data_IF_314074088431
#
_entry.id   IF_314074088431
#
_cell.length_a   1.000
_cell.length_b   1.000
_cell.length_c   1.000
_cell.angle_alpha   90.00
_cell.angle_beta   90.00
_cell.angle_gamma   90.00
#
_symmetry.space_group_name_H-M   'P 1'
#
loop_
_entity.id
_entity.type
_entity.pdbx_description
1 polymer ?
#
# COMPACT_ATOMS: atom_id res chain seq x y z
N UNK A 1 -5.79 17.61 10.32
CA UNK A 1 -5.16 17.85 8.73
C UNK A 1 -5.52 15.88 8.57
N UNK A 2 -5.72 15.46 7.77
CA UNK A 2 -5.35 14.00 7.49
C UNK A 2 -4.16 13.69 6.74
N UNK A 3 -3.61 12.36 7.58
CA UNK A 3 -2.88 11.88 7.14
C UNK A 3 -2.31 10.25 6.36
N UNK A 4 -1.64 9.89 5.41
CA UNK A 4 -2.02 8.69 4.99
C UNK A 4 -0.90 7.84 5.39
N UNK A 5 -0.81 6.96 5.71
CA UNK A 5 -0.09 5.88 6.43
C UNK A 5 0.25 4.08 5.99
N UNK A 6 1.23 4.16 5.57
CA UNK A 6 1.75 2.71 4.87
C UNK A 6 1.95 1.85 6.23
N UNK A 7 1.11 0.81 6.69
CA UNK A 7 1.45 0.06 8.13
C UNK A 7 1.16 -1.74 7.82
N UNK A 8 1.72 -2.77 8.47
CA UNK A 8 1.52 -4.09 8.07
C UNK A 8 -0.04 -4.55 8.78
N UNK A 9 -0.66 -5.07 8.49
CA UNK A 9 -1.33 -6.27 9.58
C UNK A 9 -1.33 -7.77 8.84
N UNK A 10 -1.75 -8.04 10.21
CA UNK A 10 -1.65 -10.27 9.82
C UNK A 10 -2.88 -10.68 9.75
N UNK A 11 -2.62 -11.81 8.56
CA UNK A 11 -3.27 -12.45 8.27
C UNK A 11 -3.16 -14.23 8.89
N UNK A 12 -4.31 -14.72 9.25
CA UNK A 12 -3.81 -16.10 9.87
C UNK A 12 -3.74 -17.05 8.89
N UNK A 13 -3.36 -17.04 7.38
CA UNK A 13 -3.13 -17.45 6.22
C UNK A 13 -1.49 -17.79 6.47
N UNK A 14 -0.87 -18.92 6.13
CA UNK A 14 0.10 -19.10 5.85
C UNK A 14 0.47 -19.10 4.54
N UNK A 15 1.51 -18.68 3.87
CA UNK A 15 2.52 -18.09 2.76
C UNK A 15 3.03 -19.89 2.65
N UNK A 16 2.75 -20.08 0.84
CA UNK A 16 3.09 -21.39 0.55
C UNK A 16 4.70 -21.76 1.05
N UNK A 17 5.45 -21.00 0.96
CA UNK A 17 7.03 -20.84 0.99
C UNK A 17 7.13 -21.57 2.82
N UNK A 18 6.36 -21.10 3.70
CA UNK A 18 6.33 -21.72 5.44
C UNK A 18 5.50 -22.67 5.06
N UNK A 19 4.90 -23.75 4.86
CA UNK A 19 4.22 -24.67 4.87
C UNK A 19 5.04 -25.74 5.82
N UNK A 20 6.05 -26.01 5.51
CA UNK A 20 6.88 -27.00 5.89
C UNK A 20 7.71 -26.57 7.22
N UNK A 21 7.69 -25.49 7.85
CA UNK A 21 7.92 -24.61 8.79
C UNK A 21 7.39 -25.59 9.93
N UNK A 22 7.75 -26.04 11.31
CA UNK A 22 7.39 -26.44 12.15
C UNK A 22 6.60 -25.61 13.04
N UNK A 23 6.32 -24.29 12.83
CA UNK A 23 6.15 -23.35 13.68
C UNK A 23 5.76 -21.86 12.32
N UNK A 24 4.87 -21.51 11.35
CA UNK A 24 5.27 -20.96 10.31
C UNK A 24 4.35 -18.99 10.84
N UNK A 25 5.61 -18.67 10.51
CA UNK A 25 4.46 -17.14 10.47
C UNK A 25 3.54 -16.94 9.91
N UNK A 26 2.18 -16.23 10.56
CA UNK A 26 1.24 -15.54 9.81
C UNK A 26 1.74 -14.87 8.65
N UNK A 27 0.88 -14.77 7.67
CA UNK A 27 1.10 -13.51 6.88
C UNK A 27 0.53 -12.14 7.20
N UNK A 28 2.07 -11.61 6.79
CA UNK A 28 1.61 -10.02 6.88
C UNK A 28 1.84 -9.11 5.68
N UNK A 29 0.61 -8.28 5.60
CA UNK A 29 0.95 -7.50 3.92
C UNK A 29 0.36 -6.19 4.29
N UNK A 30 1.16 -5.34 3.58
CA UNK A 30 0.92 -3.88 3.31
C UNK A 30 -0.44 -3.19 3.25
N UNK A 31 -0.86 -2.47 4.22
CA UNK A 31 -2.37 -1.45 3.72
C UNK A 31 -2.14 -0.22 4.13
N UNK A 32 -2.87 0.64 3.16
CA UNK A 32 -2.62 2.11 3.35
C UNK A 32 -3.46 2.42 4.40
N UNK A 33 -3.41 3.21 5.22
CA UNK A 33 -4.41 3.90 5.97
C UNK A 33 -4.65 5.41 6.21
N UNK A 34 -5.66 6.16 6.18
CA UNK A 34 -5.97 7.61 6.30
C UNK A 34 -6.10 7.58 7.79
N UNK A 35 -5.70 8.56 8.53
CA UNK A 35 -5.67 9.16 9.87
C UNK A 35 -6.24 10.22 9.92
N UNK A 36 -7.28 11.03 10.24
CA UNK A 36 -8.03 11.86 11.23
C UNK A 36 -7.04 13.05 11.84
N UNK A 37 -8.05 14.22 11.89
CA UNK A 37 -7.09 15.43 12.38
C UNK A 37 -7.05 14.93 14.41
N UNK A 38 -7.66 13.67 14.52
CA UNK A 38 -7.54 13.63 15.78
C UNK A 38 -7.11 12.10 16.44
N UNK A 39 -6.06 11.71 14.88
CA UNK A 39 -5.05 10.59 15.35
C UNK A 39 -6.29 9.25 15.29
N UNK A 40 -7.30 9.31 14.85
CA UNK A 40 -7.90 8.17 14.62
C UNK A 40 -8.01 7.49 13.02
N UNK A 41 -7.48 6.04 13.46
CA UNK A 41 -7.56 5.33 12.00
C UNK A 41 -9.29 5.84 11.30
N UNK A 42 -9.26 6.13 10.00
CA UNK A 42 -10.35 6.14 9.43
C UNK A 42 -11.34 4.58 9.17
N UNK A 43 -11.56 3.89 9.32
CA UNK A 43 -12.02 2.10 9.37
C UNK A 43 -11.99 2.15 7.54
N UNK A 44 -11.36 0.72 7.32
CA UNK A 44 -11.59 0.59 6.01
C UNK A 44 -11.54 -1.09 5.96
N UNK A 45 -12.26 -1.67 4.78
CA UNK A 45 -11.76 -2.91 4.22
C UNK A 45 -10.46 -3.36 3.50
N UNK A 46 -9.77 -3.56 3.89
CA UNK A 46 -9.20 -4.52 2.73
C UNK A 46 -9.05 -6.23 2.39
N UNK A 47 -8.43 -6.58 1.28
CA UNK A 47 -8.29 -7.93 0.99
C UNK A 47 -6.86 -8.51 1.44
N UNK A 48 -7.07 -10.07 1.93
CA UNK A 48 -5.55 -10.00 1.90
C UNK A 48 -5.03 -10.63 0.61
N UNK A 49 -4.30 -10.22 -0.01
CA UNK A 49 -3.48 -10.57 -1.07
C UNK A 49 -2.60 -11.60 -1.32
N UNK A 50 -2.66 -12.99 -0.35
CA UNK A 50 -2.38 -14.40 -0.32
C UNK A 50 -3.82 -15.33 -0.72
N UNK A 51 -4.78 -15.18 0.52
CA UNK A 51 -5.71 -15.89 0.65
C UNK A 51 -7.21 -15.29 0.51
N UNK A 52 -7.34 -13.94 0.15
CA UNK A 52 -8.55 -13.40 -0.47
C UNK A 52 -9.27 -13.02 0.75
N UNK A 53 -9.42 -13.40 2.07
CA UNK A 53 -10.13 -13.00 3.22
C UNK A 53 -9.88 -11.39 3.38
N UNK A 54 -11.12 -10.80 3.84
CA UNK A 54 -11.53 -9.36 4.03
C UNK A 54 -11.17 -9.28 5.51
N UNK A 55 -10.41 -8.37 5.31
CA UNK A 55 -9.88 -7.46 7.46
C UNK A 55 -10.54 -6.27 7.25
N UNK A 56 -11.00 -6.13 8.27
CA UNK A 56 -11.45 -4.70 9.00
C UNK A 56 -10.16 -3.88 9.87
N UNK A 57 -9.92 -3.12 8.76
CA UNK A 57 -8.64 -2.16 9.70
C UNK A 57 -9.10 -0.82 10.39
N UNK A 58 -8.97 -0.93 11.86
CA UNK A 58 -9.63 -0.07 12.69
C UNK A 58 -8.65 0.45 13.53
N UNK A 59 -7.44 0.21 13.13
CA UNK A 59 -6.03 0.89 14.11
C UNK A 59 -4.69 0.97 13.47
N UNK A 60 -3.86 1.79 13.52
CA UNK A 60 -2.47 1.48 13.07
C UNK A 60 -2.03 0.12 13.42
N UNK A 61 -1.31 -1.14 12.32
CA UNK A 61 -0.88 -2.61 12.72
C UNK A 61 -2.21 -3.76 12.91
N UNK A 62 -2.95 -3.12 12.82
CA UNK A 62 -4.33 -3.93 13.88
C UNK A 62 -5.39 -4.22 12.98
N UNK A 63 -5.61 -5.39 12.95
CA UNK A 63 -7.27 -5.48 12.08
C UNK A 63 -8.06 -7.00 12.51
N UNK A 64 -9.05 -6.75 12.40
CA UNK A 64 -9.54 -8.51 12.41
C UNK A 64 -10.17 -9.08 11.32
N UNK A 65 -10.47 -10.04 11.16
CA UNK A 65 -11.30 -10.94 10.21
C UNK A 65 -12.75 -10.77 9.78
N UNK A 66 -13.12 -10.19 9.13
CA UNK A 66 -14.25 -9.60 8.55
C UNK A 66 -15.16 -10.99 8.45
N UNK A 67 -16.11 -11.51 9.21
CA UNK A 67 -16.41 -12.78 9.19
C UNK A 67 -18.42 -12.53 8.71
N UNK A 68 -18.67 -13.46 7.78
CA UNK A 68 -19.51 -12.66 6.99
C UNK A 68 -19.70 -12.13 5.23
N UNK A 69 -18.37 -11.88 5.75
CA UNK A 69 -17.70 -11.22 4.07
C UNK A 69 -16.01 -11.93 3.56
N UNK A 70 -16.38 -13.11 3.02
CA UNK A 70 -15.57 -13.50 2.41
C UNK A 70 -14.97 -13.29 0.96
N UNK A 71 -15.96 -12.46 0.08
CA UNK A 71 -15.27 -11.96 -0.64
C UNK A 71 -16.05 -10.47 -0.51
N UNK A 72 -15.91 -9.27 -1.15
CA UNK A 72 -16.36 -8.22 -0.90
C UNK A 72 -16.13 -7.45 -2.29
N UNK A 73 -17.17 -7.58 -3.14
CA UNK A 73 -16.83 -7.31 -4.74
C UNK A 73 -17.03 -5.57 -4.63
N UNK A 74 -17.46 -4.81 -3.49
CA UNK A 74 -17.20 -3.50 -3.85
C UNK A 74 -15.96 -2.86 -2.99
N UNK A 75 -14.98 -3.86 -2.59
CA UNK A 75 -13.57 -2.88 -2.16
C UNK A 75 -13.13 -2.53 -4.13
N UNK A 76 -12.06 -1.45 -3.71
CA UNK A 76 -12.14 -0.68 -4.82
C UNK A 76 -10.06 -2.10 -5.18
N UNK A 77 -10.48 -2.05 -6.71
CA UNK A 77 -9.56 -2.79 -6.77
C UNK A 77 -8.57 -1.66 -8.02
N UNK A 78 -6.83 -2.58 -8.31
CA UNK A 78 -6.08 -1.61 -9.30
C UNK A 78 -7.02 -1.00 -10.34
N UNK A 79 -7.80 -1.74 -11.26
CA UNK A 79 -8.67 -1.40 -12.22
C UNK A 79 -9.86 -0.03 -11.94
N UNK A 80 -10.04 -0.11 -10.90
CA UNK A 80 -10.62 1.10 -10.41
C UNK A 80 -10.27 2.13 -10.25
N UNK A 81 -9.32 2.46 -9.51
CA UNK A 81 -7.72 3.37 -9.20
C UNK A 81 -7.33 3.63 -10.78
N UNK A 82 -7.66 2.64 -11.76
CA UNK A 82 -6.97 3.16 -12.78
C UNK A 82 -8.12 4.15 -13.73
N UNK A 83 -9.24 3.72 -13.55
CA UNK A 83 -10.30 5.07 -14.29
C UNK A 83 -10.16 6.24 -13.31
N UNK A 84 -10.00 6.27 -12.45
CA UNK A 84 -9.98 7.23 -11.42
C UNK A 84 -8.46 8.12 -11.88
N UNK A 85 -7.87 7.69 -11.86
CA UNK A 85 -6.26 8.54 -11.74
C UNK A 85 -6.06 8.70 -13.19
N UNK A 86 -5.02 9.96 -13.14
CA UNK A 86 -4.59 10.51 -14.66
C UNK A 86 -3.77 9.05 -15.47
N UNK A 87 -4.04 9.11 -17.09
CA UNK A 87 -3.70 7.87 -17.60
C UNK A 87 -2.23 7.42 -17.44
N UNK A 88 -1.35 9.01 -17.42
CA UNK A 88 -0.02 8.32 -17.42
C UNK A 88 0.48 8.06 -15.57
N UNK A 89 0.03 8.45 -14.56
CA UNK A 89 -0.07 7.98 -13.23
C UNK A 89 -0.41 6.51 -13.46
N UNK A 90 -1.63 5.92 -14.31
CA UNK A 90 -1.99 4.38 -14.08
C UNK A 90 -0.76 3.91 -14.60
N UNK A 91 -0.52 4.16 -15.88
CA UNK A 91 0.62 3.35 -16.74
C UNK A 91 1.94 3.16 -15.88
N UNK A 92 2.15 4.79 -15.26
CA UNK A 92 3.74 4.38 -14.33
C UNK A 92 3.40 3.01 -13.15
N UNK A 93 2.05 3.30 -12.39
CA UNK A 93 1.92 2.25 -11.17
C UNK A 93 1.65 1.09 -11.85
N UNK A 94 0.91 0.33 -13.35
CA UNK A 94 1.40 -1.04 -14.09
C UNK A 94 2.31 -1.37 -14.22
N UNK A 95 3.31 -0.32 -14.63
CA UNK A 95 4.81 -0.72 -15.66
C UNK A 95 5.55 -1.16 -14.41
N UNK A 96 5.06 -0.85 -13.12
CA UNK A 96 6.47 -1.05 -12.02
C UNK A 96 5.17 -2.32 -11.24
N UNK A 97 4.45 -2.64 -11.53
CA UNK A 97 3.99 -3.52 -10.96
C UNK A 97 3.27 -3.45 -9.13
N UNK A 98 2.98 -2.25 -9.33
CA UNK A 98 2.72 -1.65 -7.88
C UNK A 98 1.64 -2.08 -7.21
N UNK A 99 1.93 -2.59 -5.69
CA UNK A 99 0.67 -3.21 -5.35
C UNK A 99 -0.30 -2.28 -4.66
N UNK A 100 -1.72 -2.69 -4.37
CA UNK A 100 -2.46 -1.86 -4.13
C UNK A 100 -2.61 -0.76 -3.85
N UNK A 101 -1.94 -1.11 -2.30
CA UNK A 101 -1.84 0.30 -0.97
C UNK A 101 -1.05 1.54 -1.93
N UNK A 102 -0.30 1.08 -2.46
CA UNK A 102 0.33 2.23 -3.35
C UNK A 102 -0.77 2.86 -4.30
N UNK A 103 -1.80 2.97 -5.14
CA UNK A 103 -2.67 3.10 -5.86
C UNK A 103 -3.05 3.90 -4.45
N UNK A 104 -3.93 3.66 -3.84
CA UNK A 104 -4.49 3.74 -2.27
C UNK A 104 -3.79 5.45 -2.14
N UNK A 105 -2.68 5.21 -2.19
CA UNK A 105 -1.86 6.44 -1.67
C UNK A 105 -1.54 7.35 -2.52
N UNK A 106 -1.52 7.15 -4.37
CA UNK A 106 -1.49 7.99 -5.07
C UNK A 106 -2.44 8.63 -4.72
N UNK A 107 -4.21 7.80 -5.19
CA UNK A 107 -4.89 9.04 -4.83
C UNK A 107 -5.21 9.55 -3.66
N UNK A 108 -5.01 8.82 -2.34
CA UNK A 108 -4.95 9.88 -1.41
C UNK A 108 -4.11 11.44 -1.72
N UNK A 109 -3.23 11.09 -2.19
CA UNK A 109 -1.97 12.31 -2.41
C UNK A 109 -2.76 13.64 -3.61
N UNK A 110 -3.54 13.03 -4.51
CA UNK A 110 -3.89 13.53 -5.52
C UNK A 110 -5.69 14.44 -4.48
N UNK A 111 -6.13 13.80 -4.67
CA UNK A 111 -7.57 14.10 -3.66
C UNK A 111 -7.37 15.29 -2.57
N UNK A 112 -5.53 15.12 -1.84
CA UNK A 112 -5.43 15.94 -1.02
C UNK A 112 -4.69 17.00 -1.57
N UNK A 113 -3.97 17.33 -2.57
CA UNK A 113 -2.56 18.05 -2.86
C UNK A 113 -1.33 17.98 -2.30
N UNK A 114 -0.80 16.80 -2.03
CA UNK A 114 -0.02 16.72 -0.75
C UNK A 114 1.31 16.84 -1.93
N UNK A 115 1.43 17.72 -2.12
CA UNK A 115 3.12 18.07 -2.94
C UNK A 115 3.98 18.52 -2.39
N UNK A 116 5.17 17.34 -2.64
CA UNK A 116 6.33 16.56 -2.51
C UNK A 116 6.85 15.47 -1.87
N UNK A 117 5.21 15.14 -1.83
CA UNK A 117 5.26 13.39 -1.07
C UNK A 117 5.74 12.74 -1.94
N UNK A 118 6.55 11.95 -1.51
CA UNK A 118 7.52 10.75 -2.25
C UNK A 118 6.58 9.43 -1.65
N UNK A 119 6.68 8.48 -2.99
CA UNK A 119 6.76 7.35 -2.86
C UNK A 119 7.26 6.12 -3.42
N UNK A 120 7.90 5.25 -2.57
CA UNK A 120 8.31 4.56 -3.19
C UNK A 120 8.14 3.08 -3.94
N UNK A 121 8.34 3.26 -5.42
CA UNK A 121 7.84 2.11 -6.32
C UNK A 121 8.76 1.13 -6.42
N UNK A 122 9.59 1.29 -6.36
CA UNK A 122 10.42 0.26 -6.62
C UNK A 122 12.23 0.30 -5.96
N UNK A 123 12.63 -0.42 -4.79
CA UNK A 123 13.80 -0.74 -4.56
C UNK A 123 14.51 -1.96 -4.84
N UNK A 124 16.01 -1.98 -4.79
CA UNK A 124 17.07 -2.83 -4.57
C UNK A 124 17.57 -3.04 -3.52
N UNK A 125 17.93 -3.91 -3.49
CA UNK A 125 19.45 -4.20 -1.98
C UNK A 125 20.68 -4.46 -3.04
N UNK A 126 21.56 -3.98 -3.13
CA UNK A 126 22.86 -4.23 -3.77
C UNK A 126 24.35 -3.77 -2.87
N UNK A 127 24.86 -4.55 -2.25
CA UNK A 127 26.00 -4.86 -1.80
C UNK A 127 25.87 -3.90 -0.54
N UNK A 128 24.50 -3.83 0.79
CA UNK A 128 24.46 -2.75 1.80
C UNK A 128 23.69 -1.37 1.62
N UNK A 129 23.66 -1.11 0.03
CA UNK A 129 23.22 -0.31 -0.43
C UNK A 129 21.56 -0.41 -0.68
N UNK A 130 20.95 0.52 -0.10
CA UNK A 130 19.69 0.63 -1.65
C UNK A 130 19.38 1.86 -2.62
N UNK A 131 18.96 0.59 -3.54
CA UNK A 131 18.84 1.89 -4.76
C UNK A 131 17.64 1.85 -4.92
N UNK A 132 16.69 2.57 -5.39
CA UNK A 132 14.99 2.62 -5.83
C UNK A 132 14.70 3.75 -6.69
N UNK A 133 13.35 3.83 -6.72
CA UNK A 133 12.86 5.28 -7.38
C UNK A 133 11.64 5.64 -6.58
N UNK A 134 11.79 6.98 -6.40
CA UNK A 134 10.86 7.82 -6.08
C UNK A 134 9.42 7.87 -6.85
N UNK A 135 8.63 8.22 -7.00
CA UNK A 135 7.12 8.90 -7.12
C UNK A 135 6.93 9.92 -6.70
N UNK A 136 7.82 11.24 -7.08
CA UNK A 136 7.08 12.25 -6.26
C UNK A 136 5.90 13.08 -6.87
N UNK A 137 5.22 13.77 -6.25
CA UNK A 137 4.06 14.18 -6.62
C UNK A 137 4.46 15.93 -6.78
N UNK A 138 4.04 16.21 -7.80
CA UNK A 138 4.95 17.82 -7.98
C UNK A 138 3.64 18.84 -8.54
N UNK A 139 2.27 18.21 -8.11
CA UNK A 139 0.88 19.28 -7.85
C UNK A 139 0.85 19.36 -9.33
N UNK A 140 -0.41 19.60 -9.71
CA UNK A 140 -1.40 19.97 -11.26
C UNK A 140 -1.29 18.41 -11.88
N UNK A 141 -1.67 17.23 -11.18
CA UNK A 141 -1.71 15.30 -11.58
C UNK A 141 -0.77 15.15 -11.88
N UNK A 142 0.65 15.97 -11.78
CA UNK A 142 2.00 15.43 -12.49
C UNK A 142 2.78 14.62 -11.43
N UNK A 143 3.03 13.57 -11.42
CA UNK A 143 4.22 13.02 -11.14
C UNK A 143 5.54 13.13 -11.88
N UNK A 144 7.02 13.04 -11.00
CA UNK A 144 8.36 13.00 -11.29
C UNK A 144 8.94 11.38 -10.76
N UNK A 145 9.82 10.93 -11.49
CA UNK A 145 10.05 10.29 -11.47
C UNK A 145 11.60 10.28 -10.96
N UNK A 146 12.74 9.82 -9.89
CA UNK A 146 13.27 10.24 -8.96
C UNK A 146 14.34 9.11 -8.56
N UNK A 147 15.43 8.93 -8.90
CA UNK A 147 16.40 7.61 -8.71
C UNK A 147 16.84 7.89 -6.96
N UNK A 148 16.96 7.17 -6.32
CA UNK A 148 17.73 7.46 -4.95
C UNK A 148 18.38 6.42 -4.62
N UNK A 149 19.67 6.66 -3.89
CA UNK A 149 20.70 5.47 -2.78
C UNK A 149 20.79 6.08 -2.14
N UNK A 150 20.33 4.99 -0.96
CA UNK A 150 20.72 4.94 0.59
C UNK A 150 21.91 4.11 1.08
N UNK A 151 22.14 4.25 2.38
CA UNK A 151 22.54 2.73 2.46
C UNK A 151 21.73 2.25 3.83
N UNK A 152 22.02 0.82 3.45
CA UNK A 152 20.94 0.00 4.22
C UNK A 152 20.76 0.28 5.85
N UNK A 153 21.91 0.70 6.39
CA UNK A 153 21.57 1.26 7.42
C UNK A 153 20.85 2.71 7.87
N UNK A 154 19.56 1.91 8.53
CA UNK A 154 18.86 2.99 9.67
C UNK A 154 18.80 1.84 10.72
#
# INVERSE_FOLDING_TARGET
MMDGIKHLIECQCILPQYKKIKDPPYHKFVVFSIVDDVDNVLEKFAQCNNCGIVHRVFDICRSEIATGHESLSSLPTKEDFSLMLPSSVADILNSYDCELYIWEQVSFILNHEKVNEKIVITKDEIKGKVQGKFLTYIGNNRFNIEPFVADTEL
#
